data_IF_822763258312
#
_entry.id   IF_822763258312
#
_cell.length_a   1.000
_cell.length_b   1.000
_cell.length_c   1.000
_cell.angle_alpha   90.00
_cell.angle_beta   90.00
_cell.angle_gamma   90.00
#
_symmetry.space_group_name_H-M   'P 1'
#
loop_
_entity.id
_entity.type
_entity.pdbx_description
1 polymer ?
#
# COMPACT_ATOMS: atom_id res chain seq x y z
N UNK A 1 16.15 -3.80 -8.49
CA UNK A 1 15.27 -4.27 -7.06
C UNK A 1 13.74 -2.88 -6.89
N UNK A 2 12.82 -3.52 -6.90
CA UNK A 2 12.11 -2.45 -6.63
C UNK A 2 12.00 -2.04 -5.36
N UNK A 3 12.01 -0.99 -5.00
CA UNK A 3 11.75 -0.16 -3.85
C UNK A 3 10.87 -0.59 -3.28
N UNK A 4 10.61 -1.38 -2.10
CA UNK A 4 9.62 -1.56 -1.12
C UNK A 4 9.36 -0.59 -0.67
N UNK A 5 7.84 0.01 -0.76
CA UNK A 5 7.57 1.39 -0.46
C UNK A 5 6.22 1.06 0.53
N UNK A 6 6.13 1.91 1.53
CA UNK A 6 4.72 1.69 2.46
C UNK A 6 3.98 2.78 1.82
N UNK A 7 2.71 1.93 1.25
CA UNK A 7 1.68 3.00 0.45
C UNK A 7 0.48 3.35 1.68
N UNK A 8 0.65 5.12 1.53
CA UNK A 8 0.09 6.13 2.54
C UNK A 8 -1.72 5.87 1.95
N UNK A 9 -1.77 6.19 0.77
CA UNK A 9 -3.16 6.68 0.01
C UNK A 9 -2.89 5.63 -1.55
N UNK A 10 -3.55 5.66 -2.20
CA UNK A 10 -3.99 5.64 -3.72
C UNK A 10 -2.69 6.70 -4.40
N UNK A 11 -2.27 7.71 -3.74
CA UNK A 11 -1.46 8.47 -4.99
C UNK A 11 -0.21 9.06 -4.12
N UNK A 12 -0.16 8.45 -2.87
CA UNK A 12 0.97 8.85 -1.91
C UNK A 12 1.71 8.02 -1.13
N UNK A 13 2.61 7.52 -1.17
CA UNK A 13 3.83 6.17 -0.30
C UNK A 13 5.03 7.49 0.24
N UNK A 14 5.08 5.97 1.26
CA UNK A 14 6.87 6.37 1.92
C UNK A 14 7.76 5.05 1.46
N UNK A 15 8.65 5.36 1.48
CA UNK A 15 10.10 4.59 1.99
C UNK A 15 9.69 3.57 2.87
N UNK A 16 10.31 2.30 2.28
CA UNK A 16 10.41 0.86 3.55
C UNK A 16 11.13 1.55 4.80
N UNK A 17 9.97 1.27 5.91
CA UNK A 17 10.44 1.06 7.10
C UNK A 17 10.35 2.36 7.73
N UNK A 18 9.47 3.24 7.14
CA UNK A 18 8.70 4.18 7.59
C UNK A 18 7.55 4.28 7.85
N UNK A 19 6.61 5.17 7.96
CA UNK A 19 5.57 5.72 8.76
C UNK A 19 4.83 6.50 8.04
N UNK A 20 3.20 6.17 7.55
CA UNK A 20 2.57 7.45 6.67
C UNK A 20 2.04 8.22 7.85
N UNK A 21 1.74 9.61 7.94
CA UNK A 21 1.39 10.22 8.66
C UNK A 21 0.73 11.73 8.00
N UNK A 22 -0.27 12.04 8.34
CA UNK A 22 -1.22 13.18 7.80
C UNK A 22 0.06 14.33 8.30
N UNK A 23 -0.01 15.40 7.29
CA UNK A 23 0.70 16.63 7.55
C UNK A 23 -0.52 17.96 8.24
N UNK A 24 0.19 18.87 8.24
CA UNK A 24 -1.04 20.08 8.67
C UNK A 24 -1.81 20.64 7.29
N UNK A 25 -0.93 20.41 6.09
CA UNK A 25 -1.98 20.40 4.96
C UNK A 25 -2.89 19.77 4.61
N UNK A 26 -3.04 18.66 5.07
CA UNK A 26 -3.71 17.77 4.78
C UNK A 26 -3.11 16.69 4.05
N UNK A 27 -2.68 16.71 3.26
CA UNK A 27 -1.06 15.98 2.57
C UNK A 27 -0.58 14.65 3.60
N UNK A 28 0.02 13.67 2.66
CA UNK A 28 0.71 12.50 3.66
C UNK A 28 1.89 12.84 3.75
N UNK A 29 2.86 12.77 4.55
CA UNK A 29 4.35 13.02 5.08
C UNK A 29 4.91 11.50 5.46
N UNK A 30 5.68 10.77 5.56
CA UNK A 30 6.97 10.19 5.88
C UNK A 30 7.57 10.51 7.14
N UNK A 31 7.37 9.80 8.12
CA UNK A 31 8.38 9.06 9.31
C UNK A 31 9.35 8.38 9.35
N UNK A 32 10.33 8.48 9.80
CA UNK A 32 11.37 7.85 9.44
C UNK A 32 11.47 6.32 10.31
N UNK A 33 10.59 6.29 11.04
CA UNK A 33 10.40 4.93 12.06
C UNK A 33 9.25 4.23 11.23
N UNK A 34 9.62 3.02 11.25
CA UNK A 34 8.15 2.07 11.39
C UNK A 34 7.33 1.76 12.51
N UNK A 35 5.94 2.22 12.80
CA UNK A 35 5.52 2.35 13.73
C UNK A 35 5.28 3.14 14.31
N UNK A 36 5.65 4.68 13.88
CA UNK A 36 5.70 6.38 14.39
C UNK A 36 4.45 6.19 14.87
N UNK A 37 4.60 7.32 15.67
CA UNK A 37 3.64 7.91 16.69
C UNK A 37 3.06 9.77 15.59
N UNK A 38 2.28 9.56 14.67
CA UNK A 38 2.06 10.99 14.44
C UNK A 38 1.82 12.13 15.24
N UNK A 39 2.30 12.86 15.83
CA UNK A 39 2.09 14.26 16.11
C UNK A 39 0.81 15.00 15.67
N UNK A 40 -0.17 15.20 16.68
CA UNK A 40 -1.39 16.34 16.10
C UNK A 40 -0.87 17.92 15.61
N UNK A 41 0.27 17.78 15.83
CA UNK A 41 0.81 19.37 15.50
C UNK A 41 1.11 19.73 13.78
N UNK A 42 0.71 18.28 12.58
CA UNK A 42 0.58 18.36 11.44
C UNK A 42 2.31 18.34 10.94
N UNK A 43 3.00 18.09 12.01
CA UNK A 43 4.70 18.60 11.72
C UNK A 43 6.06 17.39 11.92
N UNK A 44 5.12 16.80 13.08
CA UNK A 44 6.45 16.42 14.29
C UNK A 44 5.79 14.52 14.31
N UNK A 45 6.52 13.70 14.18
CA UNK A 45 6.22 12.46 14.99
C UNK A 45 7.43 11.84 15.87
N UNK A 46 7.27 10.90 16.50
CA UNK A 46 7.95 10.10 17.57
C UNK A 46 7.93 8.66 16.92
N UNK A 47 8.81 8.20 17.68
CA UNK A 47 9.28 6.49 17.49
C UNK A 47 8.18 5.78 18.56
N UNK A 48 8.18 4.58 17.81
CA UNK A 48 7.09 3.81 18.38
C UNK A 48 7.21 3.51 20.12
N UNK A 49 5.62 3.34 20.32
CA UNK A 49 5.87 3.14 21.31
C UNK A 49 5.81 4.67 22.60
N UNK A 50 5.94 6.05 22.07
CA UNK A 50 6.61 7.31 22.97
C UNK A 50 5.41 7.98 22.27
N UNK A 51 5.18 9.12 23.48
CA UNK A 51 4.24 10.05 23.01
C UNK A 51 4.95 11.14 23.16
N UNK A 52 3.88 12.05 22.40
CA UNK A 52 4.70 13.43 21.62
C UNK A 52 4.07 14.74 23.11
N UNK A 53 4.61 15.32 23.40
CA UNK A 53 4.61 16.52 23.62
C UNK A 53 4.65 17.98 23.16
N UNK A 54 4.80 19.24 23.43
CA UNK A 54 5.24 20.07 22.39
C UNK A 54 6.30 20.31 21.78
N UNK A 55 7.88 20.11 22.37
CA UNK A 55 8.85 19.93 22.55
C UNK A 55 9.18 18.70 22.17
N UNK A 56 8.81 17.25 22.73
CA UNK A 56 9.79 15.69 22.83
C UNK A 56 8.95 14.66 22.80
N UNK A 57 9.63 13.86 22.32
CA UNK A 57 8.90 12.48 22.73
C UNK A 57 9.12 11.85 23.80
N UNK A 58 8.32 11.06 24.65
CA UNK A 58 8.43 10.65 25.74
C UNK A 58 8.26 9.17 25.85
N UNK A 59 8.99 8.59 26.71
CA UNK A 59 8.94 6.72 27.30
C UNK A 59 9.03 6.38 28.39
N UNK A 60 8.05 6.21 29.46
CA UNK A 60 8.98 6.44 30.78
C UNK A 60 9.83 7.82 30.70
N UNK A 61 11.16 7.55 31.58
CA UNK A 61 12.06 8.41 31.57
C UNK A 61 12.62 8.61 30.52
N UNK A 62 12.74 8.22 29.56
CA UNK A 62 13.52 8.41 28.10
C UNK A 62 12.50 9.60 27.18
N UNK A 63 13.50 10.54 26.87
CA UNK A 63 13.43 11.92 26.26
C UNK A 63 14.13 12.11 25.45
N UNK A 64 13.11 11.97 24.12
CA UNK A 64 14.15 12.25 22.81
C UNK A 64 13.54 13.50 22.08
N UNK A 65 14.38 14.41 21.12
CA UNK A 65 13.39 15.28 20.20
C UNK A 65 12.42 14.24 19.42
N UNK A 66 11.43 15.92 19.17
CA UNK A 66 10.46 15.50 18.03
C UNK A 66 11.29 15.46 16.56
N UNK A 67 10.87 14.35 15.58
CA UNK A 67 11.57 14.00 14.19
C UNK A 67 10.19 14.87 12.80
N UNK A 68 11.03 15.37 12.13
CA UNK A 68 9.77 16.16 11.28
C UNK A 68 9.52 15.26 10.40
N UNK A 69 7.98 15.34 10.30
CA UNK A 69 7.93 14.33 8.58
C UNK A 69 8.55 14.75 7.55
N UNK A 70 8.80 14.11 6.47
CA UNK A 70 8.81 14.69 5.20
C UNK A 70 7.59 14.73 4.20
N UNK A 71 7.66 15.27 3.03
CA UNK A 71 6.33 14.65 2.33
C UNK A 71 6.62 13.59 1.54
N UNK A 72 5.32 12.88 1.61
CA UNK A 72 5.16 11.57 1.22
C UNK A 72 5.81 11.59 -1.06
N UNK A 73 6.39 10.67 -1.37
CA UNK A 73 6.29 10.76 -2.78
C UNK A 73 5.33 10.14 -3.30
N UNK A 74 5.07 10.36 -4.67
CA UNK A 74 3.67 10.19 -5.61
C UNK A 74 4.19 8.48 -5.85
N UNK A 75 2.91 8.04 -4.91
CA UNK A 75 2.68 6.49 -5.64
C UNK A 75 2.52 6.31 -6.80
N UNK A 76 3.12 5.33 -7.37
CA UNK A 76 2.89 4.70 -8.91
C UNK A 76 1.80 3.82 -8.45
N UNK A 77 0.62 3.87 -8.83
CA UNK A 77 -0.37 3.06 -8.71
C UNK A 77 -1.09 2.76 -10.08
N UNK A 78 -1.79 1.73 -10.33
CA UNK A 78 -3.25 1.05 -11.74
C UNK A 78 -4.30 1.98 -11.20
N UNK A 79 -5.39 2.92 -11.29
CA UNK A 79 -6.42 2.44 -11.04
C UNK A 79 -7.16 2.07 -11.80
N UNK A 80 -7.80 1.04 -10.89
CA UNK A 80 -9.22 0.51 -11.02
C UNK A 80 -10.28 1.35 -11.38
N UNK A 81 -11.00 2.08 -10.54
CA UNK A 81 -11.94 2.72 -10.36
C UNK A 81 -11.71 4.20 -10.02
N UNK A 82 -12.56 4.86 -9.73
CA UNK A 82 -12.65 6.03 -8.81
C UNK A 82 -11.93 5.94 -6.97
N UNK A 83 -12.23 4.87 -6.84
CA UNK A 83 -11.79 4.57 -5.47
C UNK A 83 -10.81 3.77 -5.07
N UNK A 84 -10.64 2.82 -6.38
CA UNK A 84 -10.13 1.48 -6.16
C UNK A 84 -9.00 1.64 -7.12
N UNK A 85 -7.27 1.16 -6.06
CA UNK A 85 -6.09 1.39 -7.06
C UNK A 85 -5.63 -0.29 -6.53
N UNK A 86 -4.61 -0.19 -7.25
CA UNK A 86 -3.40 -1.33 -7.24
C UNK A 86 -2.39 -0.78 -7.42
N UNK A 87 -1.40 -1.35 -6.63
CA UNK A 87 0.88 -0.95 -6.77
C UNK A 87 0.71 -1.27 -8.44
N UNK A 88 1.65 -0.35 -8.80
CA UNK A 88 2.54 -0.29 -10.05
C UNK A 88 2.94 -1.73 -10.30
N UNK A 89 2.63 -1.96 -11.52
CA UNK A 89 2.91 -3.49 -12.53
C UNK A 89 1.83 -4.65 -11.53
N UNK A 90 0.98 -4.35 -11.08
CA UNK A 90 -0.43 -5.29 -10.77
C UNK A 90 -1.63 -4.93 -11.84
N UNK A 91 -2.41 -6.01 -12.02
CA UNK A 91 -3.70 -5.61 -13.08
C UNK A 91 -4.94 -5.54 -12.07
N UNK A 92 -5.74 -4.58 -12.42
CA UNK A 92 -6.85 -4.65 -11.98
C UNK A 92 -7.70 -5.75 -11.95
N UNK A 93 -8.29 -6.57 -11.17
CA UNK A 93 -9.40 -8.18 -11.04
C UNK A 93 -10.29 -7.10 -10.38
N UNK A 94 -11.47 -8.43 -10.99
CA UNK A 94 -12.59 -8.46 -9.94
C UNK A 94 -12.33 -9.32 -8.99
N UNK A 95 -12.65 -9.40 -7.68
CA UNK A 95 -13.10 -10.07 -6.91
C UNK A 95 -14.17 -10.68 -6.63
N UNK A 96 -14.64 -11.98 -6.00
CA UNK A 96 -15.89 -12.67 -5.34
C UNK A 96 -16.94 -11.67 -4.67
N UNK A 97 -17.33 -11.21 -5.46
CA UNK A 97 -18.70 -9.91 -4.87
C UNK A 97 -18.55 -8.67 -5.30
N UNK A 98 -17.24 -8.73 -6.57
CA UNK A 98 -17.84 -7.72 -7.46
C UNK A 98 -17.05 -6.82 -6.74
N UNK A 99 -16.28 -6.47 -5.76
CA UNK A 99 -15.08 -5.55 -5.26
C UNK A 99 -13.86 -5.75 -6.29
N UNK A 100 -12.93 -4.99 -6.26
CA UNK A 100 -12.30 -4.48 -7.32
C UNK A 100 -10.55 -5.40 -6.09
N UNK A 101 -9.50 -5.77 -6.88
CA UNK A 101 -8.74 -6.63 -6.58
C UNK A 101 -7.48 -6.39 -7.23
N UNK A 102 -6.34 -6.86 -6.80
CA UNK A 102 -4.93 -6.84 -7.41
C UNK A 102 -4.41 -7.83 -7.45
N UNK A 103 -4.00 -8.28 -9.06
CA UNK A 103 -3.35 -9.32 -9.27
C UNK A 103 -1.95 -8.82 -9.38
N UNK A 104 -1.07 -9.83 -8.63
CA UNK A 104 0.73 -9.42 -8.82
C UNK A 104 1.15 -9.36 -9.89
N UNK A 105 0.32 -9.33 -10.84
CA UNK A 105 1.35 -9.59 -12.13
C UNK A 105 0.98 -8.60 -13.22
N UNK A 106 1.57 -7.65 -14.12
CA UNK A 106 1.28 -6.60 -14.89
C UNK A 106 0.65 -7.61 -16.25
N UNK A 107 -0.41 -6.67 -16.87
CA UNK A 107 -1.47 -7.57 -18.14
C UNK A 107 -1.96 -8.99 -17.68
N UNK A 108 -1.88 -9.08 -16.14
CA UNK A 108 -2.97 -10.04 -15.77
C UNK A 108 -4.08 -10.83 -16.59
N UNK A 109 -4.66 -12.20 -17.00
CA UNK A 109 -5.59 -12.74 -17.16
C UNK A 109 -6.38 -12.86 -15.83
N UNK A 110 -7.46 -11.91 -15.55
CA UNK A 110 -8.42 -12.36 -14.23
C UNK A 110 -9.42 -13.41 -14.51
N UNK A 111 -9.12 -14.58 -13.68
CA UNK A 111 -9.75 -15.82 -13.72
C UNK A 111 -11.02 -15.45 -13.07
N UNK A 112 -12.33 -16.22 -14.00
CA UNK A 112 -13.56 -15.78 -13.50
C UNK A 112 -14.02 -16.46 -12.14
N UNK A 113 -13.22 -17.23 -11.41
CA UNK A 113 -13.61 -17.48 -10.31
C UNK A 113 -13.42 -16.75 -8.55
N UNK A 114 -13.12 -15.32 -9.33
CA UNK A 114 -12.86 -13.94 -7.86
C UNK A 114 -11.92 -14.08 -7.26
N UNK A 115 -10.98 -15.13 -7.31
CA UNK A 115 -9.88 -15.73 -6.57
C UNK A 115 -8.47 -15.80 -7.26
N UNK A 116 -8.38 -15.67 -8.41
CA UNK A 116 -7.08 -16.04 -9.37
C UNK A 116 -6.98 -15.25 -10.37
N UNK A 117 -5.91 -15.13 -10.71
CA UNK A 117 -5.25 -14.39 -12.20
C UNK A 117 -4.48 -15.30 -12.73
N UNK A 118 -3.77 -15.11 -13.88
CA UNK A 118 -2.88 -15.96 -14.61
C UNK A 118 -1.98 -14.73 -15.00
N UNK A 119 -0.54 -15.30 -15.82
CA UNK A 119 0.11 -14.35 -16.37
C UNK A 119 -0.39 -13.73 -17.79
N UNK A 120 -0.10 -12.61 -18.56
CA UNK A 120 -0.55 -12.01 -20.01
C UNK A 120 -0.05 -13.65 -21.01
N UNK A 121 -1.44 -13.45 -21.63
CA UNK A 121 -1.42 -14.89 -22.56
C UNK A 121 -1.63 -15.85 -21.95
N UNK A 122 -1.84 -16.22 -21.20
CA UNK A 122 -2.14 -17.65 -20.62
C UNK A 122 -3.95 -17.99 -20.05
N UNK A 123 -4.46 -19.14 -20.10
CA UNK A 123 -5.99 -19.13 -20.13
C UNK A 123 -5.50 -20.01 -18.44
N UNK A 124 -6.78 -20.00 -18.19
CA UNK A 124 -6.70 -20.04 -16.58
C UNK A 124 -8.01 -21.22 -16.78
N UNK A 125 -7.65 -22.00 -16.08
CA UNK A 125 -7.91 -23.56 -15.66
C UNK A 125 -8.35 -23.66 -13.88
N UNK A 126 -9.01 -24.39 -13.95
CA UNK A 126 -9.68 -24.75 -11.92
C UNK A 126 -8.55 -24.96 -11.32
N UNK A 127 -7.20 -25.65 -12.00
CA UNK A 127 -5.53 -25.21 -11.05
C UNK A 127 -4.76 -25.14 -11.55
N UNK A 128 -4.95 -24.40 -12.52
CA UNK A 128 -3.26 -24.08 -13.08
C UNK A 128 -3.60 -22.73 -14.30
N UNK A 129 -1.93 -21.91 -14.98
CA UNK A 129 -2.53 -20.99 -15.99
C UNK A 129 -1.55 -21.94 -17.12
N UNK A 130 -2.48 -21.83 -18.42
CA UNK A 130 -2.28 -22.45 -19.56
C UNK A 130 -1.54 -21.48 -20.65
N UNK A 131 -0.52 -21.69 -20.75
CA UNK A 131 -0.16 -21.30 -22.19
C UNK A 131 0.72 -22.15 -23.28
N UNK A 132 0.27 -22.89 -24.43
CA UNK A 132 0.39 -24.03 -25.20
C UNK A 132 1.03 -24.87 -24.02
N UNK A 133 2.04 -25.71 -24.12
CA UNK A 133 2.74 -26.84 -23.10
C UNK A 133 3.25 -26.24 -21.98
N UNK A 134 2.93 -25.00 -21.35
CA UNK A 134 3.53 -24.28 -20.24
C UNK A 134 2.38 -24.27 -19.12
N UNK A 135 2.65 -24.87 -18.01
CA UNK A 135 1.50 -24.55 -16.91
C UNK A 135 2.17 -24.43 -15.63
N UNK A 136 1.83 -23.10 -15.27
CA UNK A 136 2.28 -22.67 -14.60
C UNK A 136 1.02 -22.43 -13.28
N UNK A 137 1.29 -22.21 -11.84
CA UNK A 137 0.02 -22.37 -10.87
C UNK A 137 -0.33 -20.76 -10.32
N UNK A 138 -2.01 -20.75 -10.10
CA UNK A 138 -2.64 -19.57 -9.99
C UNK A 138 -2.01 -18.49 -9.27
N UNK A 139 -1.99 -17.19 -9.44
CA UNK A 139 -1.88 -16.03 -8.73
C UNK A 139 -3.04 -15.96 -7.78
N UNK A 140 -2.81 -15.62 -6.71
CA UNK A 140 -3.96 -15.16 -5.85
C UNK A 140 -4.36 -13.39 -5.70
N UNK A 141 -5.08 -12.86 -6.31
CA UNK A 141 -5.31 -11.99 -6.20
C UNK A 141 -5.28 -11.35 -4.36
N UNK A 142 -5.19 -10.00 -4.29
CA UNK A 142 -4.88 -9.21 -3.32
C UNK A 142 -6.38 -8.06 -3.17
N UNK A 143 -7.15 -7.29 -2.30
CA UNK A 143 -8.00 -6.53 -2.16
C UNK A 143 -7.20 -5.24 -2.58
N UNK A 144 -7.96 -4.28 -3.42
CA UNK A 144 -7.27 -3.37 -4.12
C UNK A 144 -7.18 -2.27 -2.90
N UNK A 145 -6.44 -1.28 -2.83
CA UNK A 145 -6.22 -0.21 -1.99
C UNK A 145 -7.14 0.77 -2.40
N UNK A 146 -7.98 0.69 -0.93
CA UNK A 146 -9.25 2.15 -1.70
C UNK A 146 -9.27 3.04 -1.06
N UNK A 147 -9.69 4.48 -1.20
CA UNK A 147 -10.01 5.76 -1.04
C UNK A 147 -11.16 5.72 0.42
N UNK A 148 -10.41 6.06 1.37
CA UNK A 148 -11.88 6.51 2.24
C UNK A 148 -11.92 4.80 3.46
N UNK A 149 -11.35 3.86 3.51
CA UNK A 149 -11.13 2.69 4.35
C UNK A 149 -10.36 3.31 5.54
N UNK A 150 -9.70 4.42 5.96
CA UNK A 150 -9.75 4.40 7.27
C UNK A 150 -10.34 5.03 8.40
N UNK A 151 -11.13 4.59 8.98
CA UNK A 151 -11.90 5.19 9.95
C UNK A 151 -11.21 4.14 11.04
#
# INVERSE_FOLDING_TARGET
PKAKVVQCNGTAACPDGTTCCIMATGEWGCCPFPNAVCCSDGVHCCPHGSTCTSTSCQKGSHVTQLFKKKPAIQAKVVQCNATAFCPDGNTCCRLEGGQWGCCPLPNAVCCSDGVHCCPHGSTCTSTSCQKGSHVTQLFKKKPAIQVGNWL
#
